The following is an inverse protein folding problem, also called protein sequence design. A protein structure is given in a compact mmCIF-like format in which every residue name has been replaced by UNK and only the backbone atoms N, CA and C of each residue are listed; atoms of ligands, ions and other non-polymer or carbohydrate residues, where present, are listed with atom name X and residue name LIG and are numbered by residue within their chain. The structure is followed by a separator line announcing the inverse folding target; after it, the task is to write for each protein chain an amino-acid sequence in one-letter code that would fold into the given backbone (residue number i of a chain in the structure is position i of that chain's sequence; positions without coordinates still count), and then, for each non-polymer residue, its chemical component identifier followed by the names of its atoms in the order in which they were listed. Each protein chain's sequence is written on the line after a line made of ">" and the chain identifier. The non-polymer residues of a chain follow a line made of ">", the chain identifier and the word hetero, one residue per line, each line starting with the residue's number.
data_IF_802989792518
#
_entry.id   IF_802989792518
#
_cell.length_a   1.000
_cell.length_b   1.000
_cell.length_c   1.000
_cell.angle_alpha   90.00
_cell.angle_beta   90.00
_cell.angle_gamma   90.00
#
_symmetry.space_group_name_H-M   'P 1'
#
loop_
_entity.id
_entity.type
_entity.pdbx_description
1 polymer ?
#
# COMPACT_ATOMS: atom_id res chain seq x y z
N UNK A 1 -58.13 5.06 -6.08
CA UNK A 1 -56.33 5.57 -5.36
C UNK A 1 -55.55 5.02 -5.94
N UNK A 2 -54.75 6.65 -6.68
CA UNK A 2 -53.57 6.56 -7.26
C UNK A 2 -52.46 6.00 -7.28
N UNK A 3 -51.83 4.91 -7.62
CA UNK A 3 -50.42 3.93 -7.19
C UNK A 3 -49.78 5.11 -7.18
N UNK A 4 -49.32 5.80 -6.28
CA UNK A 4 -47.93 6.45 -6.05
C UNK A 4 -47.08 6.14 -6.09
N UNK A 5 -45.99 6.10 -7.38
CA UNK A 5 -44.56 5.61 -7.30
C UNK A 5 -43.91 6.54 -5.80
N UNK A 6 -43.43 6.00 -4.98
CA UNK A 6 -42.64 7.16 -3.74
C UNK A 6 -41.14 7.03 -4.39
N UNK A 7 -40.30 7.76 -3.79
CA UNK A 7 -38.63 7.34 -3.92
C UNK A 7 -38.32 6.60 -2.93
N UNK A 8 -37.48 6.15 -3.26
CA UNK A 8 -36.76 5.10 -2.73
C UNK A 8 -35.26 5.85 -2.55
N UNK A 9 -35.08 6.20 -0.50
CA UNK A 9 -33.58 6.76 -0.27
C UNK A 9 -32.94 5.71 0.58
N UNK A 10 -32.00 6.05 0.77
CA UNK A 10 -30.87 5.67 1.64
C UNK A 10 -30.22 6.30 2.45
N UNK A 11 -29.76 6.32 3.44
CA UNK A 11 -29.71 6.42 5.00
C UNK A 11 -28.09 4.82 5.94
N UNK A 12 -27.28 5.73 6.26
CA UNK A 12 -26.35 5.03 6.82
C UNK A 12 -25.14 4.26 5.46
N UNK A 13 -24.25 3.76 5.69
CA UNK A 13 -23.44 3.13 5.18
C UNK A 13 -23.33 1.66 4.86
N UNK A 14 -23.61 1.07 3.53
CA UNK A 14 -23.30 -0.37 3.33
C UNK A 14 -21.91 -0.98 3.63
N UNK A 15 -21.71 -1.73 4.31
CA UNK A 15 -20.28 -2.09 4.85
C UNK A 15 -20.51 -3.51 5.04
N UNK A 16 -20.01 -4.64 4.19
CA UNK A 16 -19.97 -5.95 4.34
C UNK A 16 -18.29 -6.28 3.66
N UNK A 17 -17.47 -6.16 4.29
CA UNK A 17 -16.47 -6.18 4.16
C UNK A 17 -15.26 -7.36 5.02
N UNK A 18 -14.20 -7.50 5.35
CA UNK A 18 -13.50 -8.48 6.46
C UNK A 18 -13.79 -7.69 8.15
N UNK A 19 -13.77 -6.14 7.92
CA UNK A 19 -13.87 -5.52 9.04
C UNK A 19 -15.63 -5.63 9.56
N UNK A 20 -16.43 -5.60 8.83
CA UNK A 20 -17.70 -5.21 8.82
C UNK A 20 -18.71 -5.73 8.24
N UNK A 21 -20.05 -6.11 9.36
CA UNK A 21 -20.88 -6.29 8.87
C UNK A 21 -22.17 -5.95 8.29
N UNK A 22 -23.30 -5.65 7.30
CA UNK A 22 -24.23 -4.76 7.20
C UNK A 22 -25.60 -5.28 7.62
N UNK A 23 -26.32 -4.63 8.24
CA UNK A 23 -27.76 -5.31 8.40
C UNK A 23 -28.39 -3.53 7.86
N UNK A 24 -29.72 -4.07 7.30
CA UNK A 24 -30.72 -3.00 7.11
C UNK A 24 -32.05 -3.47 7.46
N UNK A 25 -32.76 -1.96 7.34
CA UNK A 25 -34.44 -1.35 7.61
C UNK A 25 -34.97 -1.16 6.81
N UNK A 26 -36.13 -1.23 6.36
CA UNK A 26 -37.12 -0.17 5.54
C UNK A 26 -38.10 0.45 6.60
N UNK A 27 -37.93 1.78 6.42
CA UNK A 27 -39.26 2.61 6.52
C UNK A 27 -40.24 2.70 5.32
N UNK A 28 -41.50 2.55 5.31
CA UNK A 28 -42.18 3.03 4.42
C UNK A 28 -43.03 4.87 4.79
N UNK A 29 -42.76 5.80 4.64
CA UNK A 29 -43.22 6.87 4.92
C UNK A 29 -44.57 7.14 3.64
N UNK A 30 -45.31 8.19 3.61
CA UNK A 30 -46.34 9.04 2.86
C UNK A 30 -45.45 9.25 1.42
N UNK A 31 -44.18 9.65 1.73
CA UNK A 31 -43.38 10.72 0.67
C UNK A 31 -42.38 9.80 0.04
N UNK A 32 -41.84 8.68 0.65
CA UNK A 32 -40.59 7.83 0.21
C UNK A 32 -40.89 6.44 1.37
N UNK A 33 -39.47 5.68 0.46
CA UNK A 33 -39.49 4.48 1.01
C UNK A 33 -37.85 4.57 1.70
N UNK A 34 -37.10 4.74 3.06
CA UNK A 34 -36.00 4.99 3.21
C UNK A 34 -35.56 3.25 3.94
N UNK A 35 -34.41 3.49 3.61
CA UNK A 35 -33.95 2.20 3.36
C UNK A 35 -32.38 2.48 4.73
N UNK A 36 -32.49 1.83 5.65
CA UNK A 36 -31.22 2.19 6.67
C UNK A 36 -30.07 1.33 6.70
N UNK A 37 -28.66 1.31 6.54
CA UNK A 37 -28.12 0.48 6.85
C UNK A 37 -27.17 0.80 8.06
N UNK A 38 -27.70 -0.16 8.86
CA UNK A 38 -26.42 -0.51 10.11
C UNK A 38 -25.54 -1.10 10.03
N UNK A 39 -23.96 -0.61 10.12
CA UNK A 39 -23.17 -1.70 9.92
C UNK A 39 -22.34 -2.04 11.48
N UNK A 40 -22.25 -3.46 12.00
CA UNK A 40 -21.49 -3.49 13.10
C UNK A 40 -20.21 -4.55 12.71
N UNK A 41 -19.14 -4.21 13.63
CA UNK A 41 -17.65 -4.61 13.43
C UNK A 41 -17.84 -6.41 13.53
N UNK A 42 -16.81 -6.89 12.92
CA UNK A 42 -16.69 -8.47 13.46
C UNK A 42 -16.56 -8.55 14.83
N UNK A 43 -17.29 -9.50 15.29
CA UNK A 43 -17.32 -10.11 16.72
C UNK A 43 -15.64 -10.45 17.08
N UNK A 44 -15.36 -11.20 16.36
CA UNK A 44 -13.70 -11.67 16.43
C UNK A 44 -12.50 -10.95 16.34
N UNK A 45 -12.11 -10.14 17.30
CA UNK A 45 -11.03 -9.25 16.73
C UNK A 45 -10.13 -10.09 16.87
N UNK A 46 -9.93 -11.52 17.65
CA UNK A 46 -8.64 -12.21 17.73
C UNK A 46 -8.44 -12.54 16.38
N UNK A 47 -9.11 -12.84 15.77
CA UNK A 47 -9.06 -13.78 14.57
C UNK A 47 -8.67 -13.19 13.83
N UNK A 48 -9.41 -11.66 13.47
CA UNK A 48 -9.26 -10.66 12.43
C UNK A 48 -7.62 -10.43 12.70
N UNK A 49 -7.08 -10.19 14.17
CA UNK A 49 -5.76 -9.66 14.07
C UNK A 49 -4.54 -11.14 13.49
N UNK A 50 -5.03 -12.34 14.05
CA UNK A 50 -4.44 -13.38 13.57
C UNK A 50 -4.19 -13.24 12.34
N UNK A 51 -5.35 -13.22 11.28
CA UNK A 51 -5.58 -13.71 9.68
C UNK A 51 -4.86 -12.13 9.14
N UNK A 52 -4.79 -10.72 9.72
CA UNK A 52 -3.74 -9.94 8.97
C UNK A 52 -2.50 -9.89 9.19
N UNK A 53 -2.05 -10.68 10.36
CA UNK A 53 -0.79 -10.87 10.34
C UNK A 53 -0.45 -11.99 9.89
N UNK A 54 -1.05 -13.08 9.34
CA UNK A 54 -1.17 -13.61 8.58
C UNK A 54 -0.35 -13.34 7.27
N UNK A 55 -1.82 -12.87 6.77
CA UNK A 55 -1.57 -12.11 5.22
C UNK A 55 -0.43 -10.92 4.96
N UNK A 56 0.15 -10.29 6.12
CA UNK A 56 1.42 -9.65 6.21
C UNK A 56 2.97 -10.64 6.10
N UNK A 57 2.63 -11.53 6.46
CA UNK A 57 3.86 -12.46 6.58
C UNK A 57 4.06 -13.18 5.22
N UNK A 58 2.70 -13.33 4.59
CA UNK A 58 2.84 -13.64 3.65
C UNK A 58 3.37 -12.91 2.26
N UNK A 59 2.88 -11.77 2.85
CA UNK A 59 3.26 -10.97 1.86
C UNK A 59 5.10 -10.30 1.62
N UNK A 60 5.23 -10.64 2.91
CA UNK A 60 6.53 -10.35 2.98
C UNK A 60 7.65 -11.24 2.77
N UNK A 61 7.03 -12.41 3.01
CA UNK A 61 7.54 -13.38 2.39
C UNK A 61 7.93 -13.93 0.55
N UNK A 62 7.02 -13.14 -0.19
CA UNK A 62 6.64 -13.37 -1.22
C UNK A 62 7.76 -11.96 -1.71
N UNK A 63 7.79 -10.83 -0.92
CA UNK A 63 8.79 -9.62 -1.26
C UNK A 63 10.36 -10.01 -1.10
N UNK A 64 10.27 -11.26 -0.22
CA UNK A 64 11.58 -11.35 0.09
C UNK A 64 12.42 -13.01 -0.96
N UNK A 65 11.63 -13.92 -1.40
CA UNK A 65 11.29 -14.61 -2.35
C UNK A 65 12.94 -14.69 -3.52
N UNK A 66 12.40 -13.36 -4.20
CA UNK A 66 13.06 -13.20 -5.20
C UNK A 66 14.80 -12.86 -4.94
N UNK A 67 14.77 -12.67 -3.94
CA UNK A 67 15.98 -12.65 -3.32
C UNK A 67 16.55 -13.48 -2.40
N UNK A 68 16.49 -14.27 -2.12
CA UNK A 68 16.85 -15.65 -1.79
C UNK A 68 18.10 -16.23 -1.98
N UNK A 69 18.34 -16.21 -3.39
CA UNK A 69 19.43 -16.63 -4.00
C UNK A 69 20.17 -16.05 -3.83
N UNK A 70 20.39 -15.02 -3.21
CA UNK A 70 21.67 -14.36 -2.70
C UNK A 70 22.36 -14.96 -1.74
N UNK A 71 21.53 -15.01 -0.79
CA UNK A 71 21.86 -15.82 0.34
C UNK A 71 22.45 -17.36 0.32
N UNK A 72 21.37 -17.53 -0.73
CA UNK A 72 22.18 -19.11 -0.74
C UNK A 72 23.81 -19.01 -1.60
N UNK A 73 23.80 -18.43 -2.73
CA UNK A 73 25.17 -17.82 -3.16
C UNK A 73 26.37 -17.65 -1.90
N UNK A 74 25.77 -16.67 -1.50
CA UNK A 74 26.72 -16.11 -0.21
C UNK A 74 27.28 -17.37 0.44
N UNK A 75 26.20 -18.33 1.22
CA UNK A 75 26.82 -19.55 2.27
C UNK A 75 27.48 -20.49 0.97
N UNK A 76 27.44 -20.85 -0.51
CA UNK A 76 27.86 -21.74 -1.11
C UNK A 76 29.38 -21.83 -1.22
N UNK A 77 28.75 -19.82 -1.56
CA UNK A 77 30.57 -19.72 -2.61
C UNK A 77 31.32 -18.29 -1.72
N UNK A 78 30.98 -17.66 -0.66
CA UNK A 78 31.18 -16.78 0.15
C UNK A 78 30.86 -15.22 -0.63
N UNK A 79 30.30 -15.40 -1.89
CA UNK A 79 30.03 -14.24 -2.47
C UNK A 79 29.24 -13.44 -1.67
N UNK A 80 29.83 -11.87 -1.48
CA UNK A 80 29.07 -11.02 -0.83
C UNK A 80 27.82 -10.30 -1.32
N UNK A 81 26.96 -10.37 -0.41
CA UNK A 81 25.67 -10.17 -0.80
C UNK A 81 25.62 -8.53 -1.33
N UNK A 82 24.91 -7.96 -2.55
CA UNK A 82 24.93 -6.30 -3.14
C UNK A 82 24.13 -5.80 -1.39
N UNK A 83 25.01 -4.57 -1.05
CA UNK A 83 24.55 -3.96 0.15
C UNK A 83 23.14 -3.16 0.09
N UNK A 84 22.62 -2.86 -1.62
CA UNK A 84 21.22 -2.30 -1.65
C UNK A 84 20.00 -3.72 -1.45
N UNK A 85 20.49 -5.02 -2.06
CA UNK A 85 19.74 -6.25 -1.57
C UNK A 85 19.79 -6.54 0.33
N UNK A 86 20.78 -6.29 0.81
CA UNK A 86 20.61 -6.18 2.35
C UNK A 86 19.40 -5.42 2.59
N UNK A 87 20.03 -3.97 1.76
CA UNK A 87 19.26 -2.91 2.90
C UNK A 87 17.76 -3.53 2.42
N UNK A 88 17.44 -3.62 1.27
CA UNK A 88 15.73 -3.48 0.75
C UNK A 88 15.58 -5.23 2.35
N UNK A 89 15.78 -6.46 1.71
CA UNK A 89 15.88 -7.32 3.15
C UNK A 89 15.12 -6.89 4.32
N UNK A 90 16.21 -5.86 4.94
CA UNK A 90 16.18 -5.46 5.93
C UNK A 90 15.32 -4.59 6.30
N UNK A 91 14.92 -3.52 5.34
CA UNK A 91 13.18 -2.52 5.12
C UNK A 91 11.99 -3.76 4.99
N UNK A 92 12.35 -4.43 4.29
CA UNK A 92 10.99 -5.79 4.44
C UNK A 92 10.90 -6.21 5.72
N UNK A 93 12.01 -6.48 6.45
CA UNK A 93 11.35 -7.56 7.59
C UNK A 93 11.56 -6.57 8.59
N UNK A 94 11.66 -5.35 8.78
CA UNK A 94 11.30 -3.99 9.53
C UNK A 94 9.71 -3.63 10.07
N UNK A 95 9.82 -3.56 8.22
CA UNK A 95 8.06 -3.18 8.12
C UNK A 95 7.24 -4.04 8.38
N UNK A 96 7.40 -5.08 8.24
CA UNK A 96 6.48 -6.45 8.79
C UNK A 96 6.54 -6.80 10.39
N UNK A 97 7.79 -6.51 10.84
CA UNK A 97 8.11 -6.01 12.27
C UNK A 97 6.87 -4.98 13.28
N UNK A 98 6.75 -3.80 12.30
CA UNK A 98 6.27 -2.81 13.19
C UNK A 98 4.56 -2.73 12.47
N UNK A 99 4.42 -3.82 11.50
CA UNK A 99 3.13 -3.56 10.97
C UNK A 99 2.53 -5.20 12.43
N UNK A 100 3.18 -6.09 12.25
CA UNK A 100 2.67 -6.82 13.33
C UNK A 100 2.21 -6.35 14.92
N UNK A 101 3.01 -5.31 15.12
CA UNK A 101 3.16 -5.01 16.32
C UNK A 101 1.83 -3.97 16.59
N UNK A 102 1.76 -2.89 15.01
CA UNK A 102 0.88 -2.22 15.47
C UNK A 102 -0.51 -3.04 15.40
N UNK A 103 -0.94 -3.88 14.60
CA UNK A 103 -2.11 -4.96 14.49
C UNK A 103 -1.96 -5.55 15.80
N UNK A 104 -1.01 -6.10 16.19
CA UNK A 104 -1.10 -6.81 17.76
C UNK A 104 -1.67 -5.89 18.77
N UNK A 105 -1.32 -4.48 18.37
CA UNK A 105 -1.61 -3.79 19.76
C UNK A 105 -2.72 -2.93 19.78
N UNK A 106 -3.57 -2.81 18.15
CA UNK A 106 -4.92 -2.44 17.94
C UNK A 106 -6.10 -2.88 19.22
N UNK A 107 -6.91 -1.82 19.44
CA UNK A 107 -7.52 -1.85 20.13
C UNK A 107 -9.01 -2.36 20.37
N UNK A 108 -9.02 -1.98 18.95
CA UNK A 108 -10.69 -3.04 18.43
C UNK A 108 -10.31 -2.94 16.54
N UNK A 109 -11.51 -3.09 16.41
CA UNK A 109 -11.62 -3.23 14.65
C UNK A 109 -11.29 -1.98 14.17
N UNK A 110 -11.80 -1.13 14.41
CA UNK A 110 -11.61 0.11 13.82
C UNK A 110 -10.08 0.47 14.14
N UNK A 111 -9.16 0.09 14.42
CA UNK A 111 -7.90 0.57 14.82
C UNK A 111 -7.27 -0.36 13.54
N UNK A 112 -7.31 -1.61 13.80
CA UNK A 112 -7.01 -2.68 12.71
C UNK A 112 -6.99 -2.27 11.50
N UNK A 113 -8.21 -1.87 11.47
CA UNK A 113 -8.57 -1.03 9.77
C UNK A 113 -8.21 0.09 9.24
N UNK A 114 -8.27 0.98 10.53
CA UNK A 114 -6.64 2.32 10.08
C UNK A 114 -5.61 1.87 9.87
N UNK A 115 -4.76 0.77 10.67
CA UNK A 115 -2.97 0.12 10.14
C UNK A 115 -3.48 0.07 8.80
N UNK A 116 -4.35 -0.30 7.85
CA UNK A 116 -4.19 -1.22 6.33
C UNK A 116 -5.27 0.33 5.86
N UNK A 117 -6.01 1.02 6.19
CA UNK A 117 -6.34 2.45 5.73
C UNK A 117 -5.20 3.28 5.54
N UNK A 118 -4.39 3.69 6.37
CA UNK A 118 -3.30 4.40 6.24
C UNK A 118 -2.15 3.56 5.94
N UNK A 119 -2.30 2.25 5.45
CA UNK A 119 -1.34 1.12 4.44
C UNK A 119 -2.23 1.48 2.86
N UNK A 120 -3.73 1.45 2.98
CA UNK A 120 -4.12 1.15 1.95
C UNK A 120 -4.57 2.29 0.84
N UNK A 121 -3.86 3.48 1.23
CA UNK A 121 -3.19 4.53 0.05
C UNK A 121 -1.94 4.06 -0.37
N UNK A 122 -1.40 2.53 0.48
CA UNK A 122 0.05 1.97 -0.66
C UNK A 122 -0.10 1.14 -1.02
N UNK A 123 -1.29 0.17 -1.12
CA UNK A 123 -1.61 -1.04 -1.47
C UNK A 123 -2.55 -0.59 -2.81
N UNK A 124 -3.28 0.85 -3.08
CA UNK A 124 -3.82 0.96 -4.18
C UNK A 124 -2.65 1.20 -5.36
N UNK A 125 -2.31 0.40 -6.93
CA UNK A 125 -1.51 1.29 -7.67
C UNK A 125 -1.40 2.19 -7.47
N UNK A 126 -0.64 3.10 -6.78
CA UNK A 126 -0.76 4.84 -6.81
C UNK A 126 -0.11 5.41 -7.86
N UNK A 127 -0.29 6.10 -8.58
CA UNK A 127 0.21 7.54 -9.57
C UNK A 127 1.39 7.85 -8.44
N UNK A 128 2.10 7.69 -9.14
CA UNK A 128 3.02 9.43 -8.42
C UNK A 128 3.43 10.47 -10.09
N UNK A 129 3.01 11.57 -9.88
CA UNK A 129 3.39 12.67 -10.96
C UNK A 129 4.40 13.23 -10.58
N UNK A 130 5.58 13.83 -11.35
CA UNK A 130 6.42 14.24 -10.95
C UNK A 130 7.13 14.17 -12.36
N UNK A 131 7.15 16.01 -12.13
CA UNK A 131 8.53 16.41 -13.77
C UNK A 131 10.00 16.32 -13.14
N UNK A 132 10.16 15.55 -13.95
CA UNK A 132 11.80 15.49 -13.95
C UNK A 132 12.47 16.93 -13.92
N UNK A 133 12.36 17.78 -14.31
CA UNK A 133 12.80 19.27 -14.57
C UNK A 133 12.92 19.67 -13.06
N UNK A 134 11.53 19.38 -12.29
CA UNK A 134 11.06 20.30 -11.15
C UNK A 134 12.54 20.27 -9.58
N UNK A 135 13.40 21.52 -9.45
CA UNK A 135 14.37 21.39 -8.75
C UNK A 135 14.11 21.07 -7.44
N UNK A 136 15.46 20.13 -7.06
CA UNK A 136 15.50 19.42 -5.60
C UNK A 136 14.53 18.14 -5.61
N UNK A 137 14.21 17.87 -6.90
CA UNK A 137 13.09 16.61 -6.52
C UNK A 137 13.92 15.44 -6.80
N UNK A 138 14.60 15.22 -7.82
CA UNK A 138 15.91 14.08 -8.10
C UNK A 138 16.89 14.56 -7.13
N UNK A 139 17.84 13.57 -7.08
CA UNK A 139 18.91 13.30 -6.38
C UNK A 139 19.88 12.38 -7.17
N UNK A 140 20.30 12.62 -7.85
CA UNK A 140 21.51 11.67 -8.93
C UNK A 140 22.50 11.31 -8.10
N UNK A 141 23.37 11.69 -7.29
CA UNK A 141 24.27 11.44 -6.35
C UNK A 141 23.46 10.60 -5.47
N UNK A 142 22.49 10.50 -4.49
CA UNK A 142 21.35 9.36 -3.47
C UNK A 142 20.69 8.41 -4.56
N UNK A 143 20.76 8.52 -6.13
CA UNK A 143 19.45 7.67 -6.75
C UNK A 143 18.02 7.65 -6.05
N UNK A 144 18.10 8.42 -5.73
CA UNK A 144 16.49 8.83 -5.04
C UNK A 144 15.45 10.31 -5.29
N UNK A 145 14.65 9.80 -5.24
CA UNK A 145 13.20 10.99 -5.52
C UNK A 145 12.69 11.43 -4.17
N UNK A 146 12.59 13.09 -4.27
CA UNK A 146 11.99 13.87 -2.87
C UNK A 146 10.67 13.70 -3.40
N UNK A 147 9.85 13.41 -2.36
CA UNK A 147 8.14 14.16 -2.21
C UNK A 147 7.89 14.06 -0.81
N UNK A 148 7.84 14.99 -0.28
CA UNK A 148 7.99 15.20 1.01
C UNK A 148 6.00 14.57 1.58
N UNK A 149 6.98 14.12 2.92
CA UNK A 149 5.56 13.25 3.57
C UNK A 149 4.69 11.91 2.89
N UNK A 150 5.26 11.86 1.58
CA UNK A 150 4.97 10.56 0.60
C UNK A 150 3.53 10.05 1.06
N UNK A 151 3.98 8.62 2.29
CA UNK A 151 3.12 7.99 2.76
C UNK A 151 3.96 6.53 2.37
N UNK A 152 4.61 6.34 1.11
CA UNK A 152 5.00 5.46 0.49
C UNK A 152 5.45 4.11 1.30
N UNK A 153 4.92 2.98 0.99
CA UNK A 153 5.67 1.60 1.61
C UNK A 153 6.98 0.85 0.76
N UNK A 154 7.73 0.24 0.90
CA UNK A 154 8.23 -0.57 0.53
C UNK A 154 7.84 -1.79 0.18
N UNK A 155 7.90 -1.99 -1.27
CA UNK A 155 7.47 -3.22 -1.90
C UNK A 155 5.98 -2.66 -2.48
N UNK A 156 5.74 -1.31 -2.49
CA UNK A 156 4.40 -0.61 -3.04
C UNK A 156 4.81 -0.55 -4.29
N UNK A 157 3.72 -0.83 -5.48
CA UNK A 157 3.82 -0.39 -6.95
C UNK A 157 2.98 0.87 -7.35
N UNK A 158 3.78 1.72 -8.09
CA UNK A 158 3.44 3.23 -8.52
C UNK A 158 3.80 3.16 -9.73
N UNK A 159 2.34 3.47 -10.31
CA UNK A 159 2.93 3.92 -11.86
C UNK A 159 2.98 5.19 -11.73
N UNK A 160 4.54 5.85 -12.81
CA UNK A 160 5.32 7.00 -12.57
C UNK A 160 4.67 7.89 -13.74
N UNK A 161 4.03 9.18 -13.23
CA UNK A 161 3.94 10.18 -14.58
C UNK A 161 4.60 11.78 -14.83
N UNK A 162 5.18 11.77 -15.77
CA UNK A 162 6.23 13.17 -15.42
C UNK A 162 4.97 14.46 -15.79
N UNK A 163 3.87 14.24 -15.74
CA UNK A 163 2.87 15.24 -15.62
C UNK A 163 2.56 15.45 -17.25
N UNK A 164 1.81 16.42 -17.90
CA UNK A 164 1.15 16.67 -19.21
C UNK A 164 1.77 17.46 -19.98
N UNK A 165 2.84 18.31 -19.42
CA UNK A 165 4.35 19.04 -19.98
C UNK A 165 5.42 18.71 -19.56
N UNK A 166 5.54 17.92 -18.49
CA UNK A 166 7.16 17.52 -17.62
C UNK A 166 7.97 16.40 -18.86
N UNK A 167 9.07 16.58 -17.97
CA UNK A 167 10.15 15.57 -18.83
C UNK A 167 10.41 14.07 -17.66
N UNK A 168 10.92 13.20 -18.10
CA UNK A 168 10.76 12.14 -17.64
C UNK A 168 12.13 12.48 -16.65
N UNK A 169 11.66 11.55 -15.83
CA UNK A 169 13.32 11.24 -14.60
C UNK A 169 13.88 10.32 -15.46
N UNK A 170 15.44 10.56 -15.40
CA UNK A 170 15.85 10.03 -16.34
C UNK A 170 16.19 8.45 -15.52
N UNK A 171 16.11 7.22 -16.62
CA UNK A 171 15.83 5.90 -16.23
C UNK A 171 14.31 5.79 -15.87
N UNK A 172 14.09 6.51 -16.03
CA UNK A 172 12.44 6.06 -15.52
C UNK A 172 11.12 6.37 -16.98
N UNK A 173 9.90 5.81 -16.88
CA UNK A 173 9.16 6.32 -18.29
C UNK A 173 7.82 6.65 -17.91
N UNK A 174 7.15 7.27 -18.51
CA UNK A 174 5.86 7.76 -18.20
C UNK A 174 4.90 6.88 -18.69
N UNK A 175 4.19 6.33 -17.37
CA UNK A 175 2.45 5.23 -17.19
C UNK A 175 3.49 4.07 -17.30
N UNK A 176 5.14 3.99 -16.70
CA UNK A 176 5.53 2.53 -16.78
C UNK A 176 5.88 2.54 -15.05
N UNK A 177 5.07 1.14 -14.81
CA UNK A 177 5.03 0.91 -13.37
C UNK A 177 6.57 0.56 -12.05
N UNK A 178 6.51 0.87 -11.43
CA UNK A 178 8.10 0.29 -10.84
C UNK A 178 7.55 0.14 -9.32
N UNK A 179 8.43 0.08 -8.13
CA UNK A 179 8.74 -0.83 -6.89
C UNK A 179 9.12 0.07 -6.19
N UNK A 180 8.59 0.96 -5.00
CA UNK A 180 9.30 1.38 -3.97
C UNK A 180 9.97 0.49 -3.70
N UNK A 181 11.42 0.51 -3.19
CA UNK A 181 12.31 -0.08 -2.87
C UNK A 181 12.93 0.49 -1.47
N UNK A 182 13.29 1.54 -1.54
CA UNK A 182 13.85 2.32 -0.11
C UNK A 182 13.01 3.44 0.12
N UNK A 183 12.95 4.09 1.13
CA UNK A 183 12.21 5.16 1.63
C UNK A 183 12.64 6.04 3.06
N UNK A 184 12.48 6.82 3.01
CA UNK A 184 12.70 7.89 4.15
C UNK A 184 11.14 8.36 4.42
N UNK A 185 10.89 9.30 5.06
CA UNK A 185 9.71 9.83 5.34
C UNK A 185 9.59 11.05 4.40
N UNK A 186 10.52 11.44 3.27
CA UNK A 186 10.20 12.65 2.33
C UNK A 186 11.25 12.10 0.82
N UNK A 187 12.24 10.64 0.98
CA UNK A 187 12.54 10.20 -0.02
C UNK A 187 11.92 8.56 -0.26
N UNK A 188 12.40 8.46 -1.66
CA UNK A 188 12.14 7.29 -1.98
C UNK A 188 13.04 6.95 -3.27
N UNK A 189 12.97 5.39 -3.38
CA UNK A 189 14.01 4.69 -4.93
C UNK A 189 12.93 3.88 -5.16
N UNK A 190 12.83 4.05 -6.59
CA UNK A 190 12.22 2.85 -7.23
C UNK A 190 12.91 2.17 -8.13
N UNK A 191 12.63 0.70 -8.53
CA UNK A 191 13.01 -0.56 -8.94
C UNK A 191 12.31 -0.67 -10.54
N UNK A 192 12.41 -1.27 -11.21
CA UNK A 192 11.69 -2.18 -12.06
C UNK A 192 10.53 -3.16 -11.76
N UNK A 193 11.45 -4.20 -11.13
CA UNK A 193 10.94 -5.23 -10.41
C UNK A 193 11.06 -5.54 -8.87
N UNK A 194 9.65 -6.06 -8.96
CA UNK A 194 9.42 -6.07 -7.45
C UNK A 194 10.85 -7.25 -6.43
N UNK A 195 10.97 -8.22 -7.11
CA UNK A 195 12.51 -9.18 -7.06
C UNK A 195 13.94 -8.47 -7.27
N UNK A 196 14.39 -7.51 -8.30
CA UNK A 196 15.33 -7.22 -8.16
C UNK A 196 15.77 -5.86 -8.04
N UNK A 197 15.91 -5.29 -6.69
CA UNK A 197 16.57 -4.65 -6.24
C UNK A 197 18.08 -4.40 -6.34
N UNK A 198 18.83 -4.80 -7.63
CA UNK A 198 19.77 -4.98 -8.07
C UNK A 198 19.54 -4.12 -9.50
N UNK A 199 18.54 -3.83 -10.35
CA UNK A 199 17.98 -2.89 -11.35
C UNK A 199 17.21 -1.78 -10.69
N UNK A 200 17.79 -1.09 -9.46
CA UNK A 200 17.32 0.48 -9.36
C UNK A 200 17.31 0.95 -10.61
N UNK A 201 15.56 1.68 -10.66
CA UNK A 201 15.93 2.56 -11.77
C UNK A 201 16.97 3.62 -11.32
N UNK A 202 17.50 4.40 -12.19
CA UNK A 202 18.93 4.90 -11.97
C UNK A 202 18.47 6.24 -12.05
N UNK A 203 17.68 6.83 -11.17
CA UNK A 203 17.37 8.66 -11.55
C UNK A 203 18.78 9.75 -11.66
N UNK A 204 18.73 9.92 -13.41
CA UNK A 204 19.51 10.36 -13.73
C UNK A 204 18.77 11.92 -13.91
#
# INVERSE_FOLDING_TARGET
>A
KAIGIVPYTYSGINRNDEYYTSTFSDSVGDDAVTRTYTSSAVSDLAKLKSDKIAQAKDYSNQSLSGTDWYIVRNAETSTAIPSQITAYRTAVRTHYGSLKTAITNAANVAAVESIYSSTASANSSGSITIDGTSSGVVSTSANSITSNGHGFVVGEMLTYGNGEDGADIGGLVDGTQYYVFSKTVNTFKLSHSHSNCGDAAVVS
#
